data_IF_712894825415
#
_entry.id   IF_712894825415
#
_cell.length_a   1.000
_cell.length_b   1.000
_cell.length_c   1.000
_cell.angle_alpha   90.00
_cell.angle_beta   90.00
_cell.angle_gamma   90.00
#
_symmetry.space_group_name_H-M   'P 1'
#
loop_
_entity.id
_entity.type
_entity.pdbx_description
1 polymer ?
#
# COMPACT_ATOMS: atom_id res chain seq x y z
N UNK A 1 -3.51 39.13 -2.25
CA UNK A 1 -2.07 39.21 -1.45
C UNK A 1 -2.14 38.47 -0.90
N UNK A 2 -2.16 38.02 0.02
CA UNK A 2 -2.27 37.58 1.34
C UNK A 2 -2.50 35.81 1.17
N UNK A 3 -3.55 35.37 0.62
CA UNK A 3 -3.48 34.20 -0.17
C UNK A 3 -2.34 33.35 -0.92
N UNK A 4 -1.69 34.55 -2.05
CA UNK A 4 -0.73 34.40 -2.89
C UNK A 4 0.56 34.25 -1.89
N UNK A 5 0.96 35.28 -0.79
CA UNK A 5 1.82 35.21 -0.26
C UNK A 5 1.98 33.63 0.81
N UNK A 6 0.18 33.04 1.13
CA UNK A 6 0.63 32.05 2.10
C UNK A 6 0.71 30.82 1.13
N UNK A 7 0.41 30.61 0.05
CA UNK A 7 1.03 29.72 -0.73
C UNK A 7 2.15 29.55 -1.10
N UNK A 8 2.80 30.66 -2.09
CA UNK A 8 3.82 30.54 -1.97
C UNK A 8 5.35 30.82 -1.03
N UNK A 9 4.68 31.75 0.03
CA UNK A 9 5.55 31.64 1.26
C UNK A 9 5.59 30.04 1.94
N UNK A 10 4.10 29.79 2.05
CA UNK A 10 4.36 28.16 2.07
C UNK A 10 5.05 27.34 1.82
N UNK A 11 5.32 27.22 0.29
CA UNK A 11 5.93 26.40 -0.53
C UNK A 11 7.30 26.89 -0.15
N UNK A 12 8.11 28.09 -0.33
CA UNK A 12 9.51 28.31 0.01
C UNK A 12 9.47 28.15 1.46
N UNK A 13 9.14 28.47 2.38
CA UNK A 13 9.51 28.26 4.01
C UNK A 13 8.86 27.11 5.15
N UNK A 14 7.83 26.29 4.15
CA UNK A 14 7.65 25.26 5.24
C UNK A 14 8.89 23.98 4.95
N UNK A 15 9.76 23.93 3.65
CA UNK A 15 10.46 23.00 3.35
C UNK A 15 11.16 23.22 4.52
N UNK A 16 12.27 24.09 4.60
CA UNK A 16 13.20 24.45 5.12
C UNK A 16 12.65 24.23 6.56
N UNK A 17 11.96 24.73 7.30
CA UNK A 17 11.50 24.41 8.52
C UNK A 17 10.92 23.03 9.07
N UNK A 18 10.62 22.37 8.37
CA UNK A 18 10.75 20.75 8.28
C UNK A 18 11.96 20.22 7.99
N UNK A 19 12.48 20.33 7.08
CA UNK A 19 14.16 19.93 7.07
C UNK A 19 14.83 20.18 8.55
N UNK A 20 14.70 21.26 9.02
CA UNK A 20 15.19 21.37 10.62
C UNK A 20 14.86 20.51 11.74
N UNK A 21 13.53 20.45 11.39
CA UNK A 21 12.99 19.52 12.45
C UNK A 21 13.30 18.01 12.13
N UNK A 22 13.34 17.79 10.84
CA UNK A 22 13.27 16.20 10.51
C UNK A 22 14.74 16.14 11.06
N UNK A 23 16.05 16.81 11.81
CA UNK A 23 16.87 16.20 11.89
C UNK A 23 16.96 16.08 13.57
N UNK A 24 16.22 16.55 14.21
CA UNK A 24 15.81 16.69 15.46
C UNK A 24 15.39 15.49 16.24
N UNK A 25 15.19 14.67 15.30
CA UNK A 25 14.58 12.84 15.76
C UNK A 25 12.87 13.06 16.48
N UNK A 26 12.14 13.99 16.60
CA UNK A 26 11.31 14.48 17.62
C UNK A 26 10.13 14.27 16.96
N UNK A 27 9.34 13.25 17.18
CA UNK A 27 7.82 12.80 16.57
C UNK A 27 6.77 14.52 17.18
N UNK A 28 6.97 14.73 18.47
CA UNK A 28 6.18 15.22 19.05
C UNK A 28 6.31 17.21 18.08
N UNK A 29 7.41 17.14 17.90
CA UNK A 29 7.93 18.79 17.52
C UNK A 29 7.20 18.89 16.13
N UNK A 30 7.13 17.76 15.25
CA UNK A 30 6.62 17.53 13.95
C UNK A 30 4.84 18.22 13.77
N UNK A 31 4.68 17.27 14.61
CA UNK A 31 2.43 17.98 15.19
C UNK A 31 2.88 19.15 15.51
N UNK A 32 3.56 19.61 16.40
CA UNK A 32 3.23 20.92 17.51
C UNK A 32 3.62 21.69 16.40
N UNK A 33 4.61 21.83 15.42
CA UNK A 33 4.57 22.79 14.03
C UNK A 33 3.77 22.86 13.05
N UNK A 34 2.91 21.79 12.76
CA UNK A 34 2.35 21.21 11.62
C UNK A 34 0.70 22.27 12.10
N UNK A 35 0.37 21.98 13.46
CA UNK A 35 -0.78 22.73 14.15
C UNK A 35 -0.48 23.73 14.27
N UNK A 36 0.59 24.72 14.58
CA UNK A 36 1.52 26.01 15.19
C UNK A 36 1.05 26.60 13.51
N UNK A 37 1.15 25.52 12.56
CA UNK A 37 1.00 26.47 10.89
C UNK A 37 -0.28 26.67 10.59
N UNK A 38 -1.34 25.58 10.91
CA UNK A 38 -2.48 25.57 10.60
C UNK A 38 -3.16 26.40 11.11
N UNK A 39 -3.24 27.03 12.84
CA UNK A 39 -3.34 27.84 13.82
C UNK A 39 -3.09 29.48 13.45
N UNK A 40 -2.04 29.39 12.80
CA UNK A 40 -1.23 30.14 12.50
C UNK A 40 -2.10 31.37 11.25
N UNK A 41 -2.35 30.12 9.89
CA UNK A 41 -2.94 30.78 9.09
C UNK A 41 -4.53 31.42 9.36
N UNK A 42 -4.96 30.24 10.22
CA UNK A 42 -5.82 30.42 10.55
C UNK A 42 -6.37 31.33 11.55
N UNK A 43 -5.40 32.33 12.27
CA UNK A 43 -5.76 33.23 13.08
C UNK A 43 -4.87 35.04 11.67
N UNK A 44 -4.17 34.47 10.81
CA UNK A 44 -3.74 35.50 9.79
C UNK A 44 -5.48 35.57 9.03
N UNK A 45 -5.99 35.00 8.89
CA UNK A 45 -7.17 34.77 7.86
C UNK A 45 -8.02 35.43 8.69
N UNK A 46 -8.27 35.36 9.55
CA UNK A 46 -9.39 36.24 10.51
C UNK A 46 -8.95 37.41 10.56
N UNK A 47 -7.56 38.08 10.97
CA UNK A 47 -6.95 38.92 10.97
C UNK A 47 -7.31 40.21 9.58
N UNK A 48 -7.45 39.46 8.54
CA UNK A 48 -7.79 39.78 7.10
C UNK A 48 -9.35 39.70 6.39
N UNK A 49 -10.42 39.56 7.74
CA UNK A 49 -11.64 39.10 7.44
C UNK A 49 -11.72 38.25 6.80
N UNK A 50 -11.10 37.17 6.49
CA UNK A 50 -11.85 36.26 5.82
C UNK A 50 -11.70 34.68 6.85
N UNK A 51 -12.52 33.90 6.34
CA UNK A 51 -12.85 32.79 7.37
C UNK A 51 -11.65 32.37 7.89
N UNK A 52 -11.32 31.33 9.10
CA UNK A 52 -10.58 30.73 9.95
C UNK A 52 -10.76 29.40 9.15
N UNK A 53 -12.02 28.94 8.41
CA UNK A 53 -12.05 27.61 7.47
C UNK A 53 -11.30 27.42 6.31
N UNK A 54 -11.15 28.62 6.02
CA UNK A 54 -10.53 28.74 4.51
C UNK A 54 -9.13 29.01 4.71
N UNK A 55 -8.73 29.40 5.40
CA UNK A 55 -7.31 28.99 6.41
C UNK A 55 -6.80 28.23 6.35
N UNK A 56 -7.23 27.46 7.15
CA UNK A 56 -7.02 25.85 7.63
C UNK A 56 -7.04 25.46 6.38
N UNK A 57 -8.15 24.94 5.28
CA UNK A 57 -8.62 24.48 4.24
C UNK A 57 -6.63 24.78 2.95
N UNK A 58 -6.52 26.30 2.94
CA UNK A 58 -5.43 26.49 2.53
C UNK A 58 -4.00 25.96 3.37
N UNK A 59 -4.04 26.09 4.46
CA UNK A 59 -2.93 25.78 5.28
C UNK A 59 -2.93 23.83 4.94
N UNK A 60 -4.13 23.39 5.04
CA UNK A 60 -3.89 21.51 4.62
C UNK A 60 -3.52 21.37 3.29
N UNK A 61 -3.93 21.84 2.52
CA UNK A 61 -3.18 21.83 0.66
C UNK A 61 -1.90 22.47 0.54
N UNK A 62 -1.48 23.16 1.09
CA UNK A 62 0.46 23.51 1.42
C UNK A 62 0.75 22.57 1.96
N UNK A 63 0.80 22.03 3.21
CA UNK A 63 1.38 20.84 3.86
C UNK A 63 0.81 19.73 3.09
N UNK A 64 -0.21 19.59 2.35
CA UNK A 64 -0.40 18.50 1.81
C UNK A 64 0.84 18.58 -0.07
N UNK A 65 1.16 19.25 0.04
CA UNK A 65 1.88 19.90 -1.16
C UNK A 65 4.07 19.43 -0.90
N UNK A 66 3.77 18.79 0.65
CA UNK A 66 5.18 19.12 1.38
C UNK A 66 6.00 17.45 0.63
N UNK A 67 7.02 17.34 1.15
CA UNK A 67 7.96 15.89 1.22
C UNK A 67 7.47 15.20 1.66
N UNK A 68 7.08 16.03 2.81
CA UNK A 68 6.93 15.01 4.22
C UNK A 68 5.37 14.92 4.36
N UNK A 69 4.64 14.71 3.35
CA UNK A 69 3.11 14.70 3.47
C UNK A 69 2.43 13.78 4.19
N UNK A 70 3.30 12.12 4.17
CA UNK A 70 2.96 11.09 4.47
C UNK A 70 3.27 10.92 5.76
N UNK A 71 4.33 11.52 6.32
CA UNK A 71 4.72 11.81 7.94
C UNK A 71 3.55 12.41 9.06
N UNK A 72 3.49 13.89 8.01
CA UNK A 72 2.42 14.85 8.19
C UNK A 72 0.79 14.19 8.90
N UNK A 73 0.48 13.61 7.36
CA UNK A 73 -0.88 12.67 7.26
C UNK A 73 -0.95 11.69 8.79
N UNK A 74 0.15 10.79 9.00
CA UNK A 74 0.30 9.70 10.05
C UNK A 74 0.27 9.93 11.35
N UNK A 75 0.64 11.56 11.42
CA UNK A 75 0.96 12.08 13.26
C UNK A 75 -0.50 12.90 13.56
N UNK A 76 -0.91 13.66 11.99
CA UNK A 76 -2.49 13.54 12.32
C UNK A 76 -3.55 13.25 12.55
N UNK A 77 -3.31 11.88 12.02
CA UNK A 77 -4.59 10.91 11.86
C UNK A 77 -5.36 10.68 13.17
N UNK A 78 -4.33 10.66 14.27
CA UNK A 78 -4.90 10.48 15.73
C UNK A 78 -5.91 10.91 16.16
N UNK A 79 -5.80 12.48 15.76
CA UNK A 79 -6.70 13.99 15.88
C UNK A 79 -7.64 14.23 15.24
N UNK A 80 -7.88 13.55 14.06
CA UNK A 80 -8.73 13.63 12.92
C UNK A 80 -9.69 12.75 13.36
N UNK A 81 -9.58 11.48 13.72
CA UNK A 81 -10.56 10.72 14.37
C UNK A 81 -11.02 11.69 15.61
N UNK A 82 -10.78 12.12 16.55
CA UNK A 82 -11.28 12.96 17.52
C UNK A 82 -11.65 13.80 17.07
N UNK A 83 -11.06 14.59 16.73
CA UNK A 83 -12.00 15.97 16.00
C UNK A 83 -13.14 15.63 15.10
N UNK A 84 -13.11 14.53 14.27
CA UNK A 84 -14.80 14.05 13.79
C UNK A 84 -15.61 13.74 14.96
N UNK A 85 -15.13 12.95 15.70
CA UNK A 85 -16.00 12.61 16.84
C UNK A 85 -16.09 13.72 17.62
N UNK A 86 -15.91 14.53 17.87
CA UNK A 86 -16.12 16.03 18.72
C UNK A 86 -16.92 16.54 17.75
N UNK A 87 -16.79 16.77 16.10
CA UNK A 87 -17.66 17.80 14.88
C UNK A 87 -18.82 16.79 15.07
N UNK A 88 -19.41 15.25 14.83
CA UNK A 88 -20.77 14.78 14.57
C UNK A 88 -21.43 14.92 16.04
N UNK A 89 -20.65 15.41 17.71
CA UNK A 89 -20.55 15.59 18.92
C UNK A 89 -21.82 16.57 18.60
N UNK A 90 -20.79 18.18 17.95
CA UNK A 90 -21.16 19.68 17.96
C UNK A 90 -22.17 19.90 16.88
N UNK A 91 -22.51 19.06 16.01
CA UNK A 91 -22.99 18.87 14.92
C UNK A 91 -24.87 18.66 15.50
N UNK A 92 -24.68 17.16 16.15
CA UNK A 92 -25.95 16.80 16.75
C UNK A 92 -26.46 17.90 17.89
N UNK A 93 -25.46 18.47 18.54
CA UNK A 93 -26.06 19.84 19.64
C UNK A 93 -26.76 20.54 19.00
N UNK A 94 -26.52 20.46 18.09
CA UNK A 94 -26.72 22.08 16.79
C UNK A 94 -28.36 21.85 16.41
N UNK A 95 -28.92 20.06 16.41
CA UNK A 95 -30.27 20.13 15.77
C UNK A 95 -31.01 20.26 16.84
N UNK A 96 -32.11 21.62 16.14
CA UNK A 96 -33.01 21.64 17.01
C UNK A 96 -34.59 21.02 16.29
N UNK A 97 -34.60 20.00 17.35
CA UNK A 97 -35.79 19.38 17.74
C UNK A 97 -37.43 20.29 17.67
N UNK A 98 -37.19 20.97 17.85
CA UNK A 98 -38.05 22.12 17.68
C UNK A 98 -38.35 22.33 16.51
N UNK A 99 -37.54 22.92 15.55
CA UNK A 99 -37.87 23.15 14.02
C UNK A 99 -38.19 21.81 13.83
N UNK A 100 -37.74 20.62 13.88
CA UNK A 100 -38.19 19.40 13.25
C UNK A 100 -39.29 18.77 13.06
N UNK A 101 -39.91 19.29 14.86
CA UNK A 101 -41.67 18.96 14.72
C UNK A 101 -42.38 19.62 14.32
N UNK A 102 -41.99 20.96 14.42
CA UNK A 102 -42.91 21.77 14.21
C UNK A 102 -43.18 22.13 12.70
N UNK A 103 -42.08 21.72 11.73
CA UNK A 103 -42.33 21.98 10.41
C UNK A 103 -41.97 20.23 9.67
N UNK A 104 -41.97 19.30 9.76
CA UNK A 104 -41.22 17.90 9.43
C UNK A 104 -41.61 17.69 7.89
N UNK A 105 -42.65 18.51 6.99
CA UNK A 105 -42.90 17.87 5.80
C UNK A 105 -41.67 18.76 5.15
N UNK A 106 -41.17 20.57 5.80
CA UNK A 106 -40.60 21.30 5.05
C UNK A 106 -39.17 20.81 5.11
N UNK A 107 -38.90 19.62 6.35
CA UNK A 107 -37.65 19.80 6.95
C UNK A 107 -37.19 18.41 5.70
N UNK A 108 -38.29 17.61 5.89
CA UNK A 108 -37.89 15.97 5.02
C UNK A 108 -38.06 16.05 3.36
N UNK A 109 -39.19 17.24 2.79
CA UNK A 109 -39.19 17.59 1.88
C UNK A 109 -37.55 18.42 0.96
N UNK A 110 -37.09 18.86 1.63
CA UNK A 110 -35.87 19.70 1.57
C UNK A 110 -34.61 18.95 1.68
N UNK A 111 -34.71 17.65 2.71
CA UNK A 111 -33.69 16.63 2.66
C UNK A 111 -33.95 15.90 1.28
N UNK A 112 -35.34 15.15 0.88
CA UNK A 112 -35.20 14.50 -0.06
C UNK A 112 -35.06 15.47 -1.53
N UNK A 113 -35.59 16.45 -1.43
CA UNK A 113 -35.02 17.61 -2.48
C UNK A 113 -33.09 17.69 -2.50
N UNK A 114 -32.56 18.07 -1.66
CA UNK A 114 -30.98 18.32 -1.95
C UNK A 114 -30.43 16.73 -2.06
N UNK A 115 -31.28 15.09 -1.34
CA UNK A 115 -30.42 14.50 -1.76
C UNK A 115 -30.30 13.98 -3.44
N UNK A 116 -31.64 14.04 -3.86
CA UNK A 116 -32.39 13.45 -5.04
C UNK A 116 -31.75 14.78 -6.17
N UNK A 117 -31.43 15.84 -5.97
CA UNK A 117 -30.91 16.55 -6.87
C UNK A 117 -29.47 16.60 -7.06
N UNK A 118 -29.28 16.27 -5.76
CA UNK A 118 -27.17 15.65 -5.94
C UNK A 118 -27.07 14.72 -6.63
N UNK A 119 -27.84 13.45 -6.05
CA UNK A 119 -27.80 12.03 -6.71
C UNK A 119 -28.41 12.17 -8.26
N UNK A 120 -29.17 13.32 -8.99
CA UNK A 120 -29.45 13.06 -10.10
C UNK A 120 -27.90 14.13 -11.30
N UNK A 121 -27.57 14.76 -10.62
CA UNK A 121 -26.31 16.08 -10.88
C UNK A 121 -25.21 14.97 -11.23
N UNK A 122 -25.01 14.44 -9.72
CA UNK A 122 -23.70 13.44 -10.34
C UNK A 122 -23.59 12.40 -10.73
N UNK A 123 -24.63 11.71 -10.69
CA UNK A 123 -24.81 10.50 -11.65
C UNK A 123 -24.77 11.13 -13.29
N UNK A 124 -25.41 12.34 -13.60
CA UNK A 124 -25.28 12.70 -14.91
C UNK A 124 -23.91 13.09 -15.10
N UNK A 125 -23.07 13.44 -14.20
CA UNK A 125 -21.45 13.78 -14.46
C UNK A 125 -20.73 12.36 -14.56
N UNK A 126 -21.08 11.41 -13.52
CA UNK A 126 -20.43 10.03 -13.74
C UNK A 126 -20.89 9.47 -15.04
N UNK A 127 -21.91 9.48 -15.63
CA UNK A 127 -22.22 9.38 -17.39
C UNK A 127 -21.29 9.91 -18.16
N UNK A 128 -21.23 11.26 -18.04
CA UNK A 128 -20.58 11.89 -19.02
C UNK A 128 -18.43 11.41 -18.47
N UNK A 129 -18.96 10.87 -17.76
CA UNK A 129 -17.23 10.50 -17.19
C UNK A 129 -16.85 9.38 -17.67
N UNK A 130 -18.02 8.49 -18.36
CA UNK A 130 -18.02 7.14 -18.45
C UNK A 130 -17.53 6.04 -17.56
N UNK A 131 -17.94 6.15 -16.45
CA UNK A 131 -18.22 5.57 -15.22
C UNK A 131 -19.01 4.17 -15.50
N UNK A 132 -18.59 3.17 -14.84
CA UNK A 132 -19.55 1.64 -14.86
C UNK A 132 -21.16 2.31 -14.39
N UNK A 133 -21.80 1.63 -14.51
CA UNK A 133 -22.98 1.38 -13.37
C UNK A 133 -22.91 1.27 -12.27
N UNK A 134 -22.27 0.34 -11.62
CA UNK A 134 -21.71 0.90 -10.14
C UNK A 134 -20.99 1.24 -9.50
N UNK A 135 -19.91 2.06 -10.64
CA UNK A 135 -19.11 3.20 -10.19
C UNK A 135 -20.52 4.58 -9.84
N UNK A 136 -21.32 4.84 -11.02
CA UNK A 136 -22.27 5.76 -11.32
C UNK A 136 -23.05 5.67 -10.15
N UNK A 137 -23.78 4.90 -9.31
CA UNK A 137 -24.36 4.68 -8.27
C UNK A 137 -24.10 5.12 -7.01
N UNK A 138 -22.75 4.14 -6.72
CA UNK A 138 -21.75 4.67 -5.63
C UNK A 138 -21.54 6.08 -5.52
N UNK A 139 -21.25 6.41 -6.75
CA UNK A 139 -20.30 7.77 -6.32
C UNK A 139 -21.78 9.06 -6.32
N UNK A 140 -23.07 8.40 -6.87
CA UNK A 140 -24.14 9.62 -6.71
C UNK A 140 -24.57 9.66 -5.07
N UNK A 141 -25.00 8.58 -4.72
CA UNK A 141 -25.07 8.02 -3.37
C UNK A 141 -24.17 8.87 -2.22
N UNK A 142 -23.14 8.76 -2.92
CA UNK A 142 -21.94 8.64 -1.61
C UNK A 142 -21.87 10.29 -1.60
N UNK A 143 -21.88 10.92 -2.53
CA UNK A 143 -21.58 12.42 -2.66
C UNK A 143 -23.28 13.21 -2.41
N UNK A 144 -24.12 12.58 -2.43
CA UNK A 144 -25.69 13.62 -2.42
C UNK A 144 -25.68 14.01 -1.48
N UNK A 145 -24.96 14.24 -0.02
CA UNK A 145 -25.05 14.81 1.11
C UNK A 145 -24.87 16.22 1.37
N UNK A 146 -25.22 17.09 2.09
CA UNK A 146 -24.54 18.21 2.45
C UNK A 146 -23.25 18.55 2.67
N UNK A 147 -22.71 19.43 2.55
CA UNK A 147 -21.14 19.16 2.92
C UNK A 147 -20.67 19.85 4.00
N UNK A 148 -19.89 19.24 4.88
CA UNK A 148 -19.46 19.88 6.56
C UNK A 148 -19.40 21.55 6.30
N UNK A 149 -18.93 22.10 5.06
CA UNK A 149 -18.25 23.29 4.69
C UNK A 149 -19.51 24.76 5.09
N UNK A 150 -21.43 23.37 4.56
CA UNK A 150 -22.00 24.31 4.89
C UNK A 150 -22.34 25.01 6.30
N UNK A 151 -21.81 24.22 7.37
CA UNK A 151 -22.00 24.57 8.96
C UNK A 151 -21.44 25.92 9.11
N UNK A 152 -20.20 26.31 8.58
CA UNK A 152 -19.61 27.34 8.54
C UNK A 152 -19.73 28.46 8.20
N UNK A 153 -20.51 28.22 6.45
CA UNK A 153 -21.20 29.13 5.79
C UNK A 153 -22.00 29.85 6.54
N UNK A 154 -23.10 29.38 7.59
CA UNK A 154 -24.50 29.28 7.68
C UNK A 154 -24.17 30.28 9.65
N UNK A 155 -23.04 30.01 10.03
CA UNK A 155 -22.39 30.60 11.18
C UNK A 155 -21.86 31.85 10.76
N UNK A 156 -21.62 31.98 9.54
CA UNK A 156 -21.04 33.26 8.99
C UNK A 156 -22.11 34.12 8.35
N UNK A 157 -23.20 33.45 7.89
CA UNK A 157 -24.60 34.41 7.18
C UNK A 157 -25.58 34.64 8.56
N UNK A 158 -25.34 33.92 9.79
CA UNK A 158 -25.82 34.66 10.65
C UNK A 158 -25.04 35.52 11.39
N UNK A 159 -23.99 35.28 11.50
CA UNK A 159 -22.99 36.45 11.95
C UNK A 159 -22.99 38.27 11.28
N UNK A 160 -22.89 38.01 10.05
CA UNK A 160 -23.65 39.07 9.28
C UNK A 160 -24.75 39.22 8.90
N UNK A 161 -25.76 38.28 9.45
CA UNK A 161 -27.12 39.10 8.90
C UNK A 161 -27.81 39.13 7.44
N UNK A 162 -27.27 37.94 6.67
CA UNK A 162 -27.50 37.69 5.43
C UNK A 162 -28.77 37.14 5.35
N UNK A 163 -28.69 36.37 6.23
CA UNK A 163 -30.00 35.41 6.18
C UNK A 163 -30.99 35.27 7.34
N UNK A 164 -31.87 35.07 7.59
CA UNK A 164 -33.44 34.55 9.23
C UNK A 164 -32.78 33.46 9.43
N UNK A 165 -32.62 33.79 10.72
CA UNK A 165 -31.90 32.51 11.21
C UNK A 165 -33.02 31.26 11.64
N UNK A 166 -34.39 31.16 11.28
CA UNK A 166 -35.14 30.78 10.78
C UNK A 166 -34.50 29.57 10.01
N UNK A 167 -34.44 30.79 7.97
CA UNK A 167 -33.81 29.73 7.48
C UNK A 167 -32.50 29.05 7.50
N UNK A 168 -31.43 29.52 8.54
CA UNK A 168 -30.12 29.25 8.73
C UNK A 168 -30.39 27.67 9.54
N UNK A 169 -31.11 27.59 10.38
CA UNK A 169 -31.64 27.02 11.33
C UNK A 169 -32.18 25.41 10.50
N UNK A 170 -33.26 26.07 9.32
CA UNK A 170 -33.68 24.64 8.86
C UNK A 170 -32.57 24.60 7.90
N UNK A 171 -31.83 25.40 6.88
CA UNK A 171 -30.78 24.51 6.34
C UNK A 171 -29.77 23.70 7.02
N UNK A 172 -29.17 23.92 8.38
CA UNK A 172 -28.24 23.43 9.29
C UNK A 172 -28.95 21.99 9.78
N UNK A 173 -30.19 21.92 9.87
CA UNK A 173 -31.10 20.90 9.83
C UNK A 173 -30.82 19.55 9.12
N UNK A 174 -31.45 20.19 7.73
CA UNK A 174 -31.16 19.60 6.56
C UNK A 174 -29.94 18.66 6.58
N UNK A 175 -28.87 19.97 6.32
CA UNK A 175 -27.45 18.99 6.56
C UNK A 175 -27.14 17.94 7.37
N UNK A 176 -27.26 18.40 8.40
CA UNK A 176 -27.14 17.11 9.67
C UNK A 176 -27.89 15.80 9.62
N UNK A 177 -29.35 16.10 8.93
CA UNK A 177 -29.86 15.17 8.66
C UNK A 177 -29.52 13.85 7.41
N UNK A 178 -29.06 14.85 6.40
CA UNK A 178 -28.25 14.53 4.62
C UNK A 178 -27.30 13.56 5.49
N UNK A 179 -26.08 14.14 6.01
CA UNK A 179 -25.23 13.21 6.61
C UNK A 179 -25.34 11.93 7.54
N UNK A 180 -26.60 11.95 8.18
CA UNK A 180 -27.28 10.68 9.05
C UNK A 180 -27.68 9.78 8.32
N UNK A 181 -27.82 10.27 6.94
CA UNK A 181 -28.87 9.86 5.78
C UNK A 181 -27.89 8.60 5.10
N UNK A 182 -26.38 9.05 4.66
CA UNK A 182 -25.82 8.62 4.23
C UNK A 182 -24.98 7.02 4.37
N UNK A 183 -24.77 6.76 5.48
CA UNK A 183 -24.73 5.78 5.84
C UNK A 183 -25.63 4.27 5.72
N UNK A 184 -27.07 4.74 5.56
CA UNK A 184 -28.19 4.13 5.24
C UNK A 184 -28.42 3.95 3.68
N UNK A 185 -28.27 5.41 2.88
CA UNK A 185 -27.90 5.15 1.26
C UNK A 185 -26.72 4.50 0.81
N UNK A 186 -26.00 4.02 1.45
CA UNK A 186 -24.23 2.90 1.07
C UNK A 186 -24.71 1.92 1.57
N UNK A 187 -25.48 1.48 2.22
CA UNK A 187 -25.65 -0.03 2.66
C UNK A 187 -27.23 -0.56 2.11
N UNK A 188 -27.76 0.81 1.08
CA UNK A 188 -28.89 0.53 0.47
C UNK A 188 -28.35 0.10 -1.04
N UNK A 189 -27.06 1.06 -1.48
CA UNK A 189 -26.50 0.63 -2.86
C UNK A 189 -25.73 -0.33 -2.54
N UNK A 190 -24.88 -0.96 -1.77
CA UNK A 190 -24.65 -2.18 -1.56
C UNK A 190 -25.44 -3.22 -1.19
N UNK A 191 -26.26 -3.05 -0.54
CA UNK A 191 -27.41 -4.06 -0.58
C UNK A 191 -28.49 -4.70 -1.90
N UNK A 192 -28.50 -3.66 -2.58
CA UNK A 192 -29.63 -3.52 -3.35
C UNK A 192 -29.50 -3.17 -4.96
N UNK A 193 -28.55 -2.17 -4.70
CA UNK A 193 -28.16 -1.49 -6.53
C UNK A 193 -27.47 -2.27 -6.60
N UNK A 194 -26.17 -2.45 -6.00
CA UNK A 194 -25.32 -3.36 -6.67
C UNK A 194 -25.69 -4.55 -7.05
N UNK A 195 -26.32 -5.22 -6.06
CA UNK A 195 -26.56 -6.80 -7.07
C UNK A 195 -27.22 -6.53 -7.99
N UNK A 196 -27.91 -5.74 -8.54
CA UNK A 196 -28.98 -5.71 -9.56
C UNK A 196 -28.38 -4.87 -10.54
N UNK A 197 -27.32 -3.94 -10.22
CA UNK A 197 -26.33 -3.76 -11.33
C UNK A 197 -25.48 -4.69 -11.72
N UNK A 198 -24.85 -5.42 -10.81
CA UNK A 198 -24.16 -6.67 -11.47
C UNK A 198 -25.00 -7.68 -12.32
N UNK A 199 -26.35 -8.11 -12.19
CA UNK A 199 -26.84 -8.91 -12.84
C UNK A 199 -27.95 -8.01 -14.58
N UNK A 200 -26.83 -6.78 -14.57
CA UNK A 200 -27.58 -6.29 -15.66
C UNK A 200 -26.35 -5.12 -16.56
N UNK A 201 -25.13 -5.49 -15.86
CA UNK A 201 -24.08 -5.25 -16.96
C UNK A 201 -23.42 -6.78 -17.30
N UNK A 202 -23.32 -6.49 -19.04
CA UNK A 202 -22.83 -7.45 -19.57
C UNK A 202 -21.50 -6.87 -19.34
N UNK A 203 -20.45 -8.46 -19.43
CA UNK A 203 -19.44 -8.40 -18.99
C UNK A 203 -18.55 -7.46 -19.94
N UNK A 204 -17.65 -6.67 -19.52
CA UNK A 204 -16.81 -6.11 -20.18
C UNK A 204 -15.12 -6.97 -20.13
N UNK A 205 -15.37 -7.46 -21.11
CA UNK A 205 -14.25 -8.41 -21.16
C UNK A 205 -13.24 -8.63 -20.38
N UNK A 206 -13.26 -8.44 -18.90
CA UNK A 206 -11.65 -8.91 -18.10
C UNK A 206 -12.57 -9.17 -16.47
N UNK A 207 -13.75 -9.73 -16.49
CA UNK A 207 -14.12 -10.95 -15.42
C UNK A 207 -14.49 -12.12 -16.06
N UNK A 208 -13.29 -12.42 -16.39
CA UNK A 208 -13.61 -14.35 -16.51
C UNK A 208 -13.52 -14.87 -15.12
N UNK A 209 -14.60 -15.19 -14.62
CA UNK A 209 -14.92 -16.21 -13.51
C UNK A 209 -15.14 -17.54 -14.01
N UNK A 210 -13.53 -18.00 -14.28
CA UNK A 210 -13.60 -19.23 -14.73
C UNK A 210 -12.18 -19.62 -14.50
N UNK A 211 -11.81 -20.50 -13.32
CA UNK A 211 -10.76 -21.30 -13.03
C UNK A 211 -9.54 -20.11 -12.46
N UNK A 212 -9.61 -19.85 -10.72
CA UNK A 212 -8.52 -19.47 -10.04
C UNK A 212 -7.18 -19.06 -10.67
N UNK A 213 -6.30 -18.23 -10.61
CA UNK A 213 -4.96 -18.31 -11.31
C UNK A 213 -4.35 -19.69 -10.43
N UNK A 214 -3.43 -20.14 -10.84
CA UNK A 214 -2.75 -21.35 -9.94
C UNK A 214 -1.76 -20.82 -9.15
N UNK A 215 -1.18 -19.52 -9.13
CA UNK A 215 0.00 -18.44 -8.47
C UNK A 215 -0.98 -17.44 -7.94
N UNK A 216 -0.37 -16.83 -7.00
CA UNK A 216 -0.62 -15.70 -6.04
C UNK A 216 0.54 -15.18 -6.00
N UNK A 217 1.12 -13.63 -6.28
CA UNK A 217 2.14 -13.13 -5.72
C UNK A 217 1.76 -11.64 -5.26
N UNK A 218 2.10 -11.63 -3.80
CA UNK A 218 2.05 -10.96 -3.11
C UNK A 218 2.98 -9.32 -3.36
N UNK A 219 3.13 -8.17 -3.50
CA UNK A 219 4.04 -7.64 -3.96
C UNK A 219 4.48 -7.42 -5.40
N UNK A 220 4.13 -6.50 -6.32
CA UNK A 220 4.92 -6.12 -7.42
C UNK A 220 5.53 -5.22 -7.41
N UNK A 221 6.48 -4.79 -6.64
CA UNK A 221 7.97 -4.37 -6.12
C UNK A 221 8.84 -4.91 -7.34
N UNK A 222 10.34 -4.32 -7.54
CA UNK A 222 11.45 -4.57 -7.96
C UNK A 222 11.17 -6.31 -8.21
N UNK A 223 11.30 -6.98 -7.44
CA UNK A 223 11.00 -8.70 -7.31
C UNK A 223 10.12 -8.86 -8.23
N UNK A 224 8.61 -8.50 -7.10
CA UNK A 224 7.94 -8.69 -8.25
C UNK A 224 6.92 -8.82 -9.62
N UNK A 225 8.25 -7.87 -10.05
CA UNK A 225 7.65 -7.63 -11.62
C UNK A 225 8.35 -8.94 -12.80
N UNK A 226 9.84 -8.72 -11.92
CA UNK A 226 10.85 -9.99 -12.29
C UNK A 226 9.66 -11.56 -12.23
N UNK A 227 9.47 -11.75 -11.20
CA UNK A 227 8.51 -13.09 -11.00
C UNK A 227 7.27 -13.09 -11.96
N UNK A 228 6.44 -12.12 -11.60
CA UNK A 228 5.21 -11.74 -12.68
C UNK A 228 5.65 -12.29 -14.50
N UNK A 229 6.88 -11.27 -14.62
CA UNK A 229 7.30 -11.77 -16.29
C UNK A 229 7.85 -12.60 -16.53
N UNK A 230 8.41 -13.30 -15.80
CA UNK A 230 9.09 -15.12 -15.92
C UNK A 230 7.63 -16.01 -15.93
N UNK A 231 7.24 -16.01 -15.27
CA UNK A 231 5.71 -16.44 -14.87
C UNK A 231 5.11 -16.54 -16.42
N UNK A 232 5.14 -15.17 -16.45
CA UNK A 232 4.20 -15.05 -18.04
C UNK A 232 4.97 -15.57 -19.37
N UNK A 233 6.02 -15.59 -19.48
CA UNK A 233 7.26 -16.09 -20.50
C UNK A 233 6.93 -17.36 -20.55
N UNK A 234 6.05 -18.17 -19.53
CA UNK A 234 6.39 -19.35 -19.52
C UNK A 234 4.73 -20.18 -19.45
N UNK A 235 3.83 -19.43 -19.94
CA UNK A 235 2.39 -18.87 -19.91
C UNK A 235 1.77 -19.17 -18.42
N UNK A 236 1.99 -19.36 -17.42
CA UNK A 236 1.87 -19.46 -16.03
C UNK A 236 1.02 -18.05 -15.44
N UNK A 237 -0.33 -18.15 -15.57
CA UNK A 237 -1.30 -17.51 -15.20
C UNK A 237 -1.30 -16.78 -13.71
N UNK A 238 -0.69 -15.67 -13.32
CA UNK A 238 -0.67 -15.23 -11.91
C UNK A 238 -1.60 -14.27 -11.14
N UNK A 239 -2.28 -14.08 -10.17
CA UNK A 239 -2.83 -12.74 -9.57
C UNK A 239 -1.83 -12.47 -8.76
N UNK A 240 -1.87 -11.08 -8.96
CA UNK A 240 -1.16 -9.81 -8.84
C UNK A 240 -1.50 -8.94 -7.32
N UNK A 241 -1.16 -8.84 -6.45
CA UNK A 241 -1.89 -8.03 -5.40
C UNK A 241 -0.63 -6.86 -4.83
N UNK A 242 -0.97 -5.67 -4.88
CA UNK A 242 -0.05 -4.73 -4.44
C UNK A 242 -0.68 -3.43 -3.86
N UNK A 243 -0.01 -2.42 -3.09
CA UNK A 243 -0.15 -1.32 -2.47
C UNK A 243 -0.39 0.18 -3.05
N UNK A 244 0.46 -0.20 -4.31
CA UNK A 244 0.94 1.25 -5.59
C UNK A 244 -0.71 1.22 -6.43
N UNK A 245 -0.93 1.96 -6.36
CA UNK A 245 -2.14 2.00 -7.50
C UNK A 245 -1.72 2.11 -9.05
N UNK A 246 -0.73 2.74 -9.24
CA UNK A 246 0.00 2.86 -10.83
C UNK A 246 1.13 1.71 -11.02
N UNK A 247 1.19 0.72 -10.24
CA UNK A 247 1.64 -0.75 -10.59
C UNK A 247 0.09 -1.64 -10.85
N UNK A 248 -0.81 -1.49 -10.22
CA UNK A 248 -2.05 -2.05 -10.52
C UNK A 248 -3.01 -1.82 -11.94
N UNK A 249 -2.50 -0.37 -12.14
CA UNK A 249 -3.46 0.14 -13.27
C UNK A 249 -2.38 -0.62 -14.81
N UNK A 250 -0.74 -0.22 -14.20
CA UNK A 250 -0.02 -1.59 -15.53
C UNK A 250 -0.50 -2.39 -15.63
N UNK A 251 -0.75 -3.57 -14.29
CA UNK A 251 -0.91 -4.85 -14.85
C UNK A 251 -2.24 -4.97 -15.55
N UNK A 252 -3.32 -4.42 -15.22
CA UNK A 252 -4.73 -4.27 -15.98
C UNK A 252 -4.49 -4.07 -17.05
N UNK A 253 -3.57 -3.04 -17.67
CA UNK A 253 -3.34 -2.70 -18.90
C UNK A 253 -3.06 -4.50 -19.68
N UNK A 254 -2.04 -4.44 -19.08
CA UNK A 254 -1.50 -5.98 -19.45
C UNK A 254 -2.31 -6.93 -19.58
N UNK A 255 -3.33 -6.97 -19.08
CA UNK A 255 -4.53 -8.47 -18.98
C UNK A 255 -4.20 -9.51 -17.59
N UNK A 256 -3.43 -8.55 -16.69
CA UNK A 256 -3.42 -9.45 -15.63
C UNK A 256 -4.37 -9.48 -14.52
N UNK A 257 -4.97 -10.52 -13.67
CA UNK A 257 -5.72 -10.19 -12.84
C UNK A 257 -4.73 -9.02 -11.69
N UNK A 258 -5.25 -8.03 -11.01
CA UNK A 258 -4.60 -7.48 -10.17
C UNK A 258 -5.09 -6.83 -8.97
N UNK A 259 -5.31 -6.73 -7.75
CA UNK A 259 -6.36 -6.41 -7.00
C UNK A 259 -5.26 -5.51 -5.89
N UNK A 260 -5.72 -3.90 -5.87
CA UNK A 260 -5.14 -3.01 -5.04
C UNK A 260 -5.39 -3.84 -3.27
N UNK A 261 -4.23 -3.49 -2.82
CA UNK A 261 -4.68 -3.52 -1.29
C UNK A 261 -3.43 -3.98 -0.16
N UNK A 262 -3.86 -4.19 1.17
CA UNK A 262 -2.93 -4.49 2.19
C UNK A 262 -2.92 -6.43 1.55
N UNK A 263 -1.77 -6.71 0.94
CA UNK A 263 -1.97 -8.57 1.35
C UNK A 263 -2.11 -9.59 2.52
N UNK A 264 -1.81 -8.40 3.75
CA UNK A 264 -2.03 -9.38 4.85
C UNK A 264 -3.51 -9.08 5.64
N UNK A 265 -4.26 -8.77 4.67
CA UNK A 265 -5.74 -8.88 4.82
C UNK A 265 -6.66 -9.99 4.54
N UNK A 266 -7.11 -11.17 5.32
CA UNK A 266 -7.56 -12.17 4.79
C UNK A 266 -8.26 -11.93 3.71
N UNK A 267 -9.35 -11.09 3.48
CA UNK A 267 -10.67 -11.07 2.48
C UNK A 267 -9.95 -10.80 1.28
N UNK A 268 -8.63 -10.10 1.27
CA UNK A 268 -7.66 -9.89 -0.48
C UNK A 268 -7.39 -10.63 -0.60
N UNK A 269 -6.50 -11.90 -0.09
CA UNK A 269 -5.93 -12.97 -0.20
C UNK A 269 -7.43 -13.94 -0.76
N UNK A 270 -8.43 -13.85 -0.05
CA UNK A 270 -9.60 -14.80 -0.53
C UNK A 270 -9.90 -14.42 -1.70
N UNK A 271 -9.95 -12.90 -1.55
CA UNK A 271 -10.89 -12.27 -3.62
C UNK A 271 -9.78 -12.31 -4.62
N UNK A 272 -8.72 -12.53 -3.89
CA UNK A 272 -7.21 -13.17 -4.67
C UNK A 272 -7.05 -14.26 -5.45
N UNK A 273 -8.08 -15.27 -4.43
CA UNK A 273 -8.29 -16.68 -5.10
C UNK A 273 -7.83 -17.95 -4.42
N UNK A 274 -7.04 -17.32 -3.05
CA UNK A 274 -6.27 -18.14 -2.31
C UNK A 274 -6.57 -19.67 -1.50
N UNK A 275 -8.06 -19.62 -1.71
CA UNK A 275 -8.61 -20.86 -1.64
C UNK A 275 -8.87 -21.91 -2.88
N UNK A 276 -8.29 -21.68 -4.13
CA UNK A 276 -7.95 -22.46 -5.07
C UNK A 276 -6.62 -22.49 -5.67
N UNK A 277 -5.62 -21.63 -5.67
CA UNK A 277 -4.32 -21.06 -5.49
C UNK A 277 -2.99 -22.23 -5.09
N UNK A 278 -2.80 -22.74 -6.00
CA UNK A 278 -1.51 -23.60 -5.91
C UNK A 278 -0.31 -23.25 -5.19
N UNK A 279 -0.05 -21.93 -5.39
CA UNK A 279 1.38 -21.20 -5.14
C UNK A 279 1.43 -19.70 -4.40
N UNK A 280 1.60 -19.17 -3.14
CA UNK A 280 1.65 -17.83 -3.28
C UNK A 280 2.76 -17.15 -2.95
N UNK A 281 3.18 -16.35 -3.50
CA UNK A 281 4.88 -15.88 -3.70
C UNK A 281 4.75 -14.73 -2.97
N UNK A 282 5.33 -14.60 -1.83
CA UNK A 282 5.53 -12.96 -0.90
C UNK A 282 7.24 -12.27 -1.53
N UNK A 283 6.32 -11.54 -2.23
CA UNK A 283 7.52 -10.54 -2.90
C UNK A 283 7.68 -9.38 -1.98
N UNK A 284 6.90 -8.86 -1.04
CA UNK A 284 7.03 -7.17 -0.44
C UNK A 284 8.57 -7.26 0.20
N UNK A 285 8.86 -6.48 0.74
CA UNK A 285 10.07 -6.04 1.08
C UNK A 285 10.10 -5.87 2.49
N UNK A 286 8.83 -5.39 3.79
CA UNK A 286 8.98 -5.39 5.09
C UNK A 286 8.46 -6.70 5.59
N UNK A 287 10.05 -7.00 6.28
CA UNK A 287 10.20 -8.49 6.83
C UNK A 287 8.76 -8.68 7.55
N UNK A 288 8.33 -7.67 8.54
CA UNK A 288 7.10 -7.91 9.76
C UNK A 288 5.79 -8.21 8.75
N UNK A 289 5.71 -7.82 7.54
CA UNK A 289 4.25 -8.29 6.46
C UNK A 289 5.01 -9.17 6.07
N UNK A 290 5.77 -9.25 5.60
CA UNK A 290 6.29 -11.39 5.25
C UNK A 290 5.59 -11.93 5.87
N UNK A 291 6.07 -12.04 6.74
CA UNK A 291 5.76 -12.94 8.44
C UNK A 291 4.14 -12.54 9.05
N UNK A 292 3.50 -11.78 8.38
CA UNK A 292 1.90 -11.49 8.80
C UNK A 292 0.88 -12.77 7.80
N UNK A 293 1.43 -12.42 6.60
CA UNK A 293 1.10 -12.80 5.14
C UNK A 293 1.59 -14.54 5.19
N UNK A 294 2.52 -14.61 5.81
CA UNK A 294 2.44 -16.47 5.27
C UNK A 294 2.25 -17.02 7.08
N UNK A 295 2.03 -16.28 8.11
CA UNK A 295 1.21 -17.13 9.35
C UNK A 295 0.00 -16.87 8.79
N UNK A 296 -0.63 -15.79 8.20
CA UNK A 296 -2.07 -15.89 7.75
C UNK A 296 -2.42 -16.75 6.90
N UNK A 297 -1.36 -17.14 5.74
CA UNK A 297 -1.78 -18.08 5.09
C UNK A 297 -1.46 -19.48 5.20
N UNK A 298 -0.68 -19.41 6.05
CA UNK A 298 -0.60 -21.29 6.36
C UNK A 298 -2.14 -21.17 7.54
N UNK A 299 -2.34 -19.85 8.45
CA UNK A 299 -2.91 -20.64 8.99
C UNK A 299 -5.18 -20.17 8.24
N UNK A 300 -5.20 -20.14 7.39
CA UNK A 300 -6.43 -20.35 6.55
C UNK A 300 -6.18 -21.19 5.02
N UNK A 301 -4.96 -21.42 4.24
CA UNK A 301 -5.08 -21.94 3.13
C UNK A 301 -3.84 -23.41 3.73
N UNK A 302 -4.06 -23.69 4.11
CA UNK A 302 -2.68 -25.26 4.31
C UNK A 302 -2.63 -25.63 3.26
N UNK A 303 -3.15 -25.72 2.33
CA UNK A 303 -2.98 -26.31 0.75
C UNK A 303 -1.68 -25.59 -0.37
N UNK A 304 -1.97 -24.15 0.05
CA UNK A 304 -1.13 -22.95 -0.58
C UNK A 304 0.50 -23.56 -0.59
N UNK A 305 0.91 -23.59 -1.53
CA UNK A 305 2.52 -23.55 -1.43
C UNK A 305 2.99 -21.95 -1.15
N UNK A 306 3.70 -21.94 -0.22
CA UNK A 306 4.62 -20.53 0.04
C UNK A 306 6.11 -20.38 0.09
N UNK A 307 5.96 -19.48 -1.16
CA UNK A 307 7.73 -19.44 -0.89
C UNK A 307 7.30 -17.68 -1.10
N UNK A 308 8.63 -17.11 0.49
CA UNK A 308 8.41 -16.08 0.59
C UNK A 308 10.00 -15.39 0.14
N UNK A 309 9.85 -14.09 0.13
CA UNK A 309 11.24 -13.19 0.25
C UNK A 309 11.74 -13.18 1.38
N UNK A 310 12.94 -13.21 1.71
CA UNK A 310 13.66 -12.79 3.07
C UNK A 310 14.61 -12.08 3.20
N UNK A 311 14.56 -10.88 3.88
CA UNK A 311 15.87 -9.74 3.90
C UNK A 311 17.04 -10.03 3.87
N UNK A 312 16.86 -11.13 5.15
CA UNK A 312 18.46 -11.45 5.43
C UNK A 312 18.26 -12.73 6.12
N UNK A 313 19.23 -13.34 6.56
CA UNK A 313 19.27 -14.57 6.96
C UNK A 313 18.53 -15.32 8.42
N UNK A 314 18.47 -14.14 9.59
CA UNK A 314 17.76 -14.26 10.19
C UNK A 314 15.76 -14.27 10.02
N UNK A 315 15.49 -13.45 9.48
CA UNK A 315 13.99 -13.55 8.40
C UNK A 315 13.94 -14.65 7.91
N UNK A 316 14.26 -15.30 6.86
CA UNK A 316 14.43 -16.37 6.26
C UNK A 316 14.03 -17.42 7.50
N UNK A 317 15.57 -17.37 8.36
CA UNK A 317 14.95 -18.66 9.27
C UNK A 317 13.38 -18.40 10.32
N UNK A 318 13.13 -16.75 10.50
CA UNK A 318 11.95 -16.52 10.71
C UNK A 318 10.33 -17.04 9.57
N UNK A 319 10.47 -17.20 8.66
CA UNK A 319 10.13 -17.71 7.99
C UNK A 319 9.70 -18.64 7.30
N UNK A 320 10.55 -19.84 7.94
CA UNK A 320 10.66 -21.05 7.69
C UNK A 320 9.73 -21.51 9.17
N UNK A 321 10.43 -20.83 10.49
CA UNK A 321 9.25 -21.34 11.51
C UNK A 321 7.67 -21.01 11.14
N UNK A 322 7.33 -19.84 10.60
CA UNK A 322 5.82 -19.35 10.21
C UNK A 322 5.03 -20.58 9.44
N UNK A 323 5.94 -21.25 9.06
CA UNK A 323 5.23 -22.19 7.71
C UNK A 323 5.34 -22.09 6.12
N UNK A 324 6.64 -20.86 6.05
CA UNK A 324 6.65 -20.97 4.65
C UNK A 324 7.16 -22.36 4.17
N UNK A 325 6.90 -22.50 3.01
CA UNK A 325 7.75 -23.96 2.82
C UNK A 325 8.78 -23.40 1.81
N UNK A 326 9.54 -22.88 1.44
CA UNK A 326 10.77 -21.88 0.78
C UNK A 326 10.62 -20.33 1.23
N UNK A 327 12.06 -20.13 0.76
CA UNK A 327 12.48 -19.12 1.08
C UNK A 327 13.46 -18.74 0.57
N UNK A 328 13.61 -17.33 -0.54
CA UNK A 328 14.85 -16.83 -0.88
C UNK A 328 14.98 -15.46 -0.66
N UNK A 329 16.49 -15.42 0.21
CA UNK A 329 17.05 -14.14 0.21
C UNK A 329 17.22 -13.25 -0.93
N UNK A 330 16.70 -12.03 -0.79
CA UNK A 330 17.02 -11.11 -1.90
C UNK A 330 18.11 -10.76 -2.66
N UNK A 331 19.45 -10.72 -1.57
CA UNK A 331 20.75 -10.32 -2.09
C UNK A 331 21.54 -11.57 -2.54
N UNK A 332 21.48 -13.20 -1.94
CA UNK A 332 21.89 -14.25 -1.43
C UNK A 332 22.40 -14.14 -2.65
N UNK A 333 21.59 -14.39 -3.42
CA UNK A 333 21.97 -15.34 -5.73
C UNK A 333 22.79 -14.02 -6.25
N UNK A 334 22.29 -13.01 -6.36
CA UNK A 334 23.10 -11.96 -6.79
C UNK A 334 24.24 -11.62 -5.99
N UNK A 335 24.35 -11.87 -5.43
CA UNK A 335 25.92 -11.91 -4.41
C UNK A 335 27.26 -13.24 -4.96
N UNK A 336 26.49 -14.26 -4.98
CA UNK A 336 26.65 -15.47 -5.33
C UNK A 336 27.47 -15.62 -6.99
N UNK A 337 26.14 -15.27 -7.42
CA UNK A 337 26.73 -14.70 -9.32
C UNK A 337 27.99 -13.66 -9.42
N UNK A 338 27.96 -12.83 -8.16
CA UNK A 338 28.65 -11.33 -8.95
C UNK A 338 30.28 -12.23 -8.19
N UNK A 339 29.96 -13.04 -7.01
CA UNK A 339 31.56 -13.77 -6.74
C UNK A 339 32.11 -15.07 -7.95
N UNK A 340 30.91 -15.52 -8.37
CA UNK A 340 30.94 -16.51 -9.64
C UNK A 340 31.91 -15.62 -10.93
N UNK A 341 31.26 -13.99 -11.13
CA UNK A 341 32.40 -13.20 -12.46
C UNK A 341 33.70 -12.49 -11.97
N UNK A 342 33.72 -12.64 -10.19
CA UNK A 342 34.90 -12.16 -9.87
C UNK A 342 35.97 -13.49 -9.72
N UNK A 343 35.58 -14.32 -10.04
CA UNK A 343 36.41 -15.56 -9.95
C UNK A 343 37.09 -16.08 -11.38
N UNK A 344 36.30 -15.60 -12.49
CA UNK A 344 36.01 -15.39 -13.66
C UNK A 344 37.41 -14.97 -13.82
N UNK A 345 37.25 -13.63 -13.71
CA UNK A 345 37.60 -12.25 -14.17
C UNK A 345 39.43 -12.43 -13.45
N UNK A 346 39.83 -12.98 -12.17
CA UNK A 346 40.82 -13.40 -11.19
C UNK A 346 41.50 -14.86 -12.46
N UNK A 347 40.92 -15.47 -13.20
CA UNK A 347 41.53 -16.32 -14.52
C UNK A 347 41.31 -17.83 -13.87
N UNK A 348 39.95 -17.87 -12.92
CA UNK A 348 39.49 -19.36 -12.87
C UNK A 348 38.30 -19.52 -14.18
N UNK A 349 38.28 -20.80 -14.74
CA UNK A 349 37.83 -21.15 -15.83
C UNK A 349 35.90 -21.19 -15.42
N UNK A 350 35.26 -20.94 -16.42
CA UNK A 350 33.62 -20.50 -16.25
C UNK A 350 32.98 -21.87 -15.57
N UNK A 351 33.42 -23.06 -16.11
CA UNK A 351 32.81 -24.01 -15.46
C UNK A 351 33.09 -24.55 -13.73
N UNK A 352 34.35 -24.31 -13.38
CA UNK A 352 34.97 -24.40 -12.53
C UNK A 352 34.68 -23.14 -11.40
N UNK A 353 34.24 -22.16 -11.72
CA UNK A 353 33.34 -21.13 -11.05
C UNK A 353 32.45 -21.12 -10.84
N UNK A 354 31.71 -22.13 -11.36
CA UNK A 354 30.25 -22.12 -11.35
C UNK A 354 30.04 -23.09 -10.28
N UNK A 355 30.53 -23.92 -10.35
CA UNK A 355 30.89 -25.33 -9.57
C UNK A 355 30.82 -24.98 -8.21
N UNK A 356 31.70 -24.17 -8.31
CA UNK A 356 32.22 -24.03 -6.80
C UNK A 356 30.84 -22.53 -6.17
N UNK A 357 30.40 -21.78 -7.26
CA UNK A 357 29.31 -21.11 -7.07
C UNK A 357 28.11 -21.77 -6.32
N UNK A 358 27.58 -23.01 -7.31
CA UNK A 358 26.78 -24.14 -6.76
C UNK A 358 26.86 -24.52 -5.54
N UNK A 359 28.32 -25.48 -5.63
CA UNK A 359 28.59 -26.16 -4.20
C UNK A 359 28.33 -24.70 -2.49
N UNK A 360 28.90 -23.77 -2.57
CA UNK A 360 28.55 -22.47 -1.68
C UNK A 360 27.44 -22.20 -1.75
N UNK A 361 26.84 -22.34 -2.27
CA UNK A 361 24.83 -21.71 -2.79
C UNK A 361 24.39 -23.22 -1.83
N UNK A 362 24.44 -24.65 -2.15
CA UNK A 362 24.19 -25.86 -1.49
C UNK A 362 23.89 -25.88 -0.32
N UNK A 363 25.53 -25.16 0.12
CA UNK A 363 26.18 -25.46 1.32
C UNK A 363 25.05 -24.75 2.02
N UNK A 364 25.16 -23.39 2.03
CA UNK A 364 25.08 -22.11 3.01
C UNK A 364 23.42 -22.10 2.93
N UNK A 365 22.86 -22.58 2.24
CA UNK A 365 21.02 -23.11 2.00
C UNK A 365 20.51 -23.91 2.97
N UNK A 366 22.09 -25.52 3.08
CA UNK A 366 21.51 -26.37 4.13
C UNK A 366 22.28 -25.90 5.59
N UNK A 367 23.09 -25.03 6.06
CA UNK A 367 23.35 -24.98 7.06
C UNK A 367 22.60 -23.95 7.85
N UNK A 368 21.76 -22.77 7.20
CA UNK A 368 20.61 -22.27 7.28
C UNK A 368 19.76 -22.90 7.94
N UNK A 369 19.11 -23.80 7.10
CA UNK A 369 18.02 -25.09 7.37
C UNK A 369 18.51 -25.79 8.51
N UNK A 370 19.40 -26.43 8.78
CA UNK A 370 20.35 -27.04 10.23
C UNK A 370 20.14 -25.80 11.80
N UNK A 371 20.44 -24.84 11.32
CA UNK A 371 20.71 -23.81 12.01
C UNK A 371 19.14 -23.11 12.75
N UNK A 372 18.42 -23.35 11.81
CA UNK A 372 17.05 -23.03 12.02
C UNK A 372 16.53 -24.36 12.78
N UNK A 373 16.64 -25.73 12.37
CA UNK A 373 16.41 -26.51 13.29
C UNK A 373 17.22 -26.90 14.21
N UNK A 374 17.99 -26.53 14.54
CA UNK A 374 19.18 -26.39 16.26
C UNK A 374 18.45 -25.30 17.01
N UNK A 375 17.51 -24.03 16.80
CA UNK A 375 17.00 -23.15 17.25
C UNK A 375 16.04 -23.66 18.40
N UNK A 376 15.16 -24.34 17.37
CA UNK A 376 13.74 -25.34 17.43
C UNK A 376 14.25 -25.94 18.87
N UNK A 377 15.01 -26.52 18.65
CA UNK A 377 15.48 -27.91 19.46
C UNK A 377 15.92 -27.44 20.70
N UNK A 378 16.16 -25.68 21.07
CA UNK A 378 17.03 -25.18 22.02
C UNK A 378 18.55 -25.35 22.24
N UNK A 379 19.05 -25.32 21.49
CA UNK A 379 20.45 -26.08 21.41
C UNK A 379 21.38 -24.51 21.81
N UNK A 380 22.13 -25.15 22.97
CA UNK A 380 22.84 -23.62 23.58
C UNK A 380 23.46 -22.87 22.39
N UNK A 381 23.67 -21.83 22.66
CA UNK A 381 23.99 -20.56 21.40
C UNK A 381 25.49 -21.26 20.97
N UNK A 382 26.29 -21.11 22.06
CA UNK A 382 28.04 -21.75 21.88
C UNK A 382 27.67 -22.75 21.14
N UNK A 383 27.33 -23.92 20.84
CA UNK A 383 27.16 -25.12 20.38
C UNK A 383 26.37 -24.97 18.89
N UNK A 384 25.85 -23.91 19.09
CA UNK A 384 25.65 -23.50 17.10
C UNK A 384 26.63 -23.02 16.61
N UNK A 385 27.08 -21.93 17.41
CA UNK A 385 28.51 -21.35 16.84
C UNK A 385 29.86 -22.18 16.25
N UNK A 386 29.61 -23.06 17.72
CA UNK A 386 31.34 -24.07 16.87
C UNK A 386 30.72 -25.28 15.62
N UNK A 387 29.64 -25.18 15.64
CA UNK A 387 29.20 -26.22 14.50
C UNK A 387 28.73 -25.39 13.22
N UNK A 388 28.86 -23.83 13.55
CA UNK A 388 28.73 -23.20 12.34
C UNK A 388 30.20 -22.60 11.51
N UNK A 389 31.26 -22.58 12.44
CA UNK A 389 32.16 -22.57 12.43
C UNK A 389 32.86 -23.45 11.93
N UNK A 390 32.92 -24.79 12.57
CA UNK A 390 33.22 -26.27 11.79
C UNK A 390 32.69 -26.28 10.30
N UNK A 391 31.39 -26.04 10.13
CA UNK A 391 30.75 -26.11 8.75
C UNK A 391 31.42 -25.13 8.32
N UNK A 392 31.54 -24.06 8.17
CA UNK A 392 32.54 -22.93 7.48
C UNK A 392 33.82 -23.27 7.08
N UNK A 393 34.55 -23.87 8.04
CA UNK A 393 36.23 -24.31 7.91
C UNK A 393 35.77 -25.90 6.83
N UNK A 394 35.12 -26.34 6.34
CA UNK A 394 34.42 -27.97 5.92
C UNK A 394 34.72 -27.23 4.76
N UNK A 395 33.55 -26.37 4.62
CA UNK A 395 33.39 -25.72 2.90
C UNK A 395 34.71 -25.13 2.23
N UNK A 396 35.63 -24.46 3.35
CA UNK A 396 36.42 -23.89 2.59
C UNK A 396 37.62 -24.53 2.62
N UNK A 397 37.71 -25.95 3.00
CA UNK A 397 38.58 -26.84 2.68
C UNK A 397 38.39 -27.59 1.64
N UNK A 398 36.66 -28.15 1.34
CA UNK A 398 35.74 -28.46 -0.11
C UNK A 398 36.45 -27.33 -1.22
N UNK A 399 36.29 -26.24 -0.67
CA UNK A 399 36.87 -25.50 -2.52
C UNK A 399 38.17 -25.31 -2.13
N UNK A 400 38.88 -25.32 -2.28
CA UNK A 400 40.85 -25.10 -2.00
C UNK A 400 40.86 -26.35 -2.50
N UNK A 401 40.27 -27.37 -2.12
CA UNK A 401 40.94 -29.06 -2.96
C UNK A 401 40.09 -29.15 -4.32
N UNK A 402 39.41 -28.95 -4.49
CA UNK A 402 38.33 -28.50 -6.19
C UNK A 402 39.12 -27.47 -6.80
N UNK A 403 39.65 -26.41 -6.47
CA UNK A 403 40.60 -25.45 -6.88
C UNK A 403 41.73 -25.82 -7.59
N UNK A 404 42.29 -27.11 -6.58
CA UNK A 404 43.99 -27.49 -6.68
C UNK A 404 43.49 -28.98 -7.64
N UNK A 405 42.58 -29.40 -7.59
CA UNK A 405 41.92 -30.46 -8.58
C UNK A 405 41.72 -29.60 -9.99
N UNK A 406 40.95 -28.71 -10.43
CA UNK A 406 41.02 -27.89 -11.60
C UNK A 406 42.06 -28.20 -12.11
N UNK A 407 43.01 -27.08 -11.57
CA UNK A 407 44.65 -26.75 -11.97
C UNK A 407 45.07 -27.46 -12.78
N UNK A 408 45.14 -29.05 -12.31
CA UNK A 408 46.29 -30.70 -12.17
C UNK A 408 45.96 -30.88 -13.70
N UNK A 409 44.33 -30.39 -14.38
CA UNK A 409 44.43 -30.78 -15.55
C UNK A 409 44.87 -30.11 -16.94
N UNK A 410 46.17 -29.71 -17.16
CA UNK A 410 46.82 -29.18 -18.75
C UNK A 410 47.05 -30.53 -19.70
N UNK A 411 46.35 -31.21 -20.55
CA UNK A 411 46.40 -31.70 -21.56
C UNK A 411 47.64 -30.63 -22.61
N UNK A 412 48.67 -30.57 -22.67
CA UNK A 412 49.27 -30.03 -23.58
C UNK A 412 49.17 -30.25 -24.80
N UNK A 413 48.76 -29.27 -25.68
CA UNK A 413 47.92 -29.29 -26.85
C UNK A 413 46.65 -28.85 -26.98
N UNK A 414 46.95 -27.47 -27.73
CA UNK A 414 46.46 -26.89 -28.56
C UNK A 414 46.85 -25.25 -28.96
N UNK A 415 48.42 -25.61 -29.23
CA UNK A 415 49.01 -23.85 -30.41
C UNK A 415 47.83 -23.98 -31.46
N UNK A 416 46.96 -23.46 -31.60
CA UNK A 416 45.78 -23.27 -32.76
C UNK A 416 46.45 -21.72 -33.25
N UNK A 417 47.08 -21.72 -34.07
CA UNK A 417 47.65 -20.29 -35.10
C UNK A 417 45.87 -19.95 -35.22
N UNK A 418 46.21 -18.65 -35.24
CA UNK A 418 44.24 -17.77 -35.74
C UNK A 418 45.16 -16.59 -35.80
N UNK A 419 45.93 -15.98 -37.38
CA UNK A 419 45.87 -14.96 -37.81
C UNK A 419 44.30 -14.69 -38.25
N UNK A 420 43.84 -13.88 -38.28
CA UNK A 420 42.54 -13.88 -38.88
C UNK A 420 42.18 -12.08 -38.93
N UNK A 421 42.56 -11.57 -40.09
CA UNK A 421 42.84 -10.46 -40.42
C UNK A 421 40.74 -10.08 -40.90
N UNK A 422 40.61 -8.86 -41.01
CA UNK A 422 39.86 -7.73 -41.99
C UNK A 422 38.48 -8.92 -42.01
N UNK A 423 37.58 -8.41 -42.06
CA UNK A 423 36.25 -7.90 -42.06
C UNK A 423 35.19 -7.09 -41.71
#
# INVERSE_FOLDING_TARGET
>A
GVIIAIIFGGRYAIRPLFRVIARTHIRELFTAVALLIVVGIAFLMGAIGLSAALGTFIAGVVLADSEYRHELESDIEPFKGLLLGLFFITVGAQINFNTLFGEPLVIFGLLAGLVVLKAVIIFGLATVARLDLSSRFTMALLLAQGGEFAFVLFGFMIAEDVLPRELTDRFTLVVALSMLLTPMLVIFNERVLQPASQARSNPSADDVYDEGNPVIVAGFGRMGTIIVRMLQGLGVSATVLDHDPDQIDLMRRFGHRAFYGDASRLELLESAGAGSARVLIVAIDNSGKTLEIVELARRHFPHLRIVARARERRDAMTLLKAGADEVVRETFEGAVQMSQRALEFLGTRPFAARQAAQRFETYDIALMRDWARMEEQGIGEKERIERVRQATEDLANLLVEDQKSGQGGQPEGWQGSGNADER
#
